data_IF_047161293668
#
_entry.id   IF_047161293668
#
_cell.length_a   1.000
_cell.length_b   1.000
_cell.length_c   1.000
_cell.angle_alpha   90.00
_cell.angle_beta   90.00
_cell.angle_gamma   90.00
#
_symmetry.space_group_name_H-M   'P 1'
#
loop_
_entity.id
_entity.type
_entity.pdbx_description
1 polymer ?
#
# COMPACT_ATOMS: atom_id res chain seq x y z
N UNK A 1 2.84 11.68 15.73
CA UNK A 1 1.38 12.01 14.71
C UNK A 1 1.72 11.92 13.72
N UNK A 2 1.33 10.57 13.19
CA UNK A 2 1.83 10.30 11.37
C UNK A 2 0.95 11.15 10.31
N UNK A 3 1.66 11.13 8.99
CA UNK A 3 0.78 11.42 8.12
C UNK A 3 -0.54 10.88 7.45
N UNK A 4 -0.40 9.79 7.99
CA UNK A 4 -1.51 8.88 7.99
C UNK A 4 -3.31 9.32 8.57
N UNK A 5 -2.84 10.09 9.41
CA UNK A 5 -3.90 10.94 10.15
C UNK A 5 -4.66 11.76 9.66
N UNK A 6 -3.54 12.29 8.84
CA UNK A 6 -4.12 14.02 8.35
C UNK A 6 -4.58 13.61 6.83
N UNK A 7 -4.57 12.00 6.23
CA UNK A 7 -4.90 11.15 5.46
C UNK A 7 -6.11 10.59 5.42
N UNK A 8 -6.75 10.63 7.00
CA UNK A 8 -8.15 10.34 7.29
C UNK A 8 -9.10 8.92 6.92
N UNK A 9 -8.06 8.25 6.27
CA UNK A 9 -8.76 7.13 5.41
C UNK A 9 -8.65 6.98 3.99
N UNK A 10 -7.00 6.42 4.28
CA UNK A 10 -6.60 5.49 3.46
C UNK A 10 -7.17 4.57 3.04
N UNK A 11 -8.42 3.95 3.82
CA UNK A 11 -9.28 3.24 3.37
C UNK A 11 -10.09 3.49 2.23
N UNK A 12 -10.67 4.81 2.26
CA UNK A 12 -11.42 5.72 1.38
C UNK A 12 -10.71 6.27 -0.04
N UNK A 13 -10.17 6.93 0.54
CA UNK A 13 -9.01 7.70 -0.19
C UNK A 13 -8.87 7.11 -1.28
N UNK A 14 -9.01 7.53 -2.47
CA UNK A 14 -9.28 6.34 -4.15
C UNK A 14 -7.48 7.24 -4.22
N UNK A 15 -6.64 6.25 -4.30
CA UNK A 15 -5.24 6.68 -4.72
C UNK A 15 -5.17 7.49 -6.08
N UNK A 16 -4.11 8.72 -6.47
CA UNK A 16 -4.05 9.00 -7.57
C UNK A 16 -3.46 8.06 -8.52
N UNK A 17 -3.96 7.80 -9.63
CA UNK A 17 -3.44 6.80 -10.74
C UNK A 17 -2.38 6.87 -10.71
N UNK A 18 -1.65 7.93 -10.66
CA UNK A 18 -0.09 8.21 -11.14
C UNK A 18 0.61 7.74 -9.57
N UNK A 19 0.01 7.59 -8.67
CA UNK A 19 0.43 7.14 -7.28
C UNK A 19 1.23 6.08 -7.29
N UNK A 20 2.76 5.94 -6.57
CA UNK A 20 3.09 4.04 -6.74
C UNK A 20 2.59 3.29 -5.72
N UNK A 21 1.69 3.97 -4.82
CA UNK A 21 0.62 3.27 -4.20
C UNK A 21 -0.67 2.60 -4.63
N UNK A 22 -0.78 3.13 -5.92
CA UNK A 22 -1.96 2.82 -6.60
C UNK A 22 -2.46 1.82 -6.93
N UNK A 23 -1.71 0.66 -7.04
CA UNK A 23 -1.30 -0.86 -7.24
C UNK A 23 -1.79 -2.04 -5.75
N UNK A 24 -1.92 -0.93 -5.13
CA UNK A 24 -2.03 -1.89 -3.34
C UNK A 24 -3.45 -1.58 -3.16
N UNK A 25 -4.14 -2.81 -2.42
CA UNK A 25 -5.05 -2.81 -2.04
C UNK A 25 -5.09 -1.83 -0.94
N UNK A 26 -6.57 -0.84 0.05
CA UNK A 26 -6.41 -0.17 1.07
C UNK A 26 -5.17 -1.27 2.20
N UNK A 27 -5.75 -2.09 2.40
CA UNK A 27 -5.01 -2.76 3.59
C UNK A 27 -3.54 -2.80 3.56
N UNK A 28 -3.01 -3.32 2.09
CA UNK A 28 -1.86 -3.69 1.92
C UNK A 28 -1.15 -2.12 2.29
N UNK A 29 -1.60 -1.22 1.55
CA UNK A 29 -1.23 0.43 1.39
C UNK A 29 -0.38 0.70 2.89
N UNK A 30 -1.68 0.62 3.79
CA UNK A 30 -1.32 0.66 5.38
C UNK A 30 -0.58 0.10 5.93
N UNK A 31 -0.27 -1.40 5.61
CA UNK A 31 0.54 -1.69 5.92
C UNK A 31 1.91 -1.39 5.91
N UNK A 32 2.50 -1.44 4.70
CA UNK A 32 3.37 -0.64 4.07
C UNK A 32 3.72 1.35 4.62
N UNK A 33 2.67 1.82 4.81
CA UNK A 33 2.92 3.15 5.01
C UNK A 33 3.30 3.27 6.66
N UNK A 34 3.35 1.99 7.30
CA UNK A 34 3.18 2.02 8.78
C UNK A 34 4.31 1.12 9.09
N UNK A 35 4.63 0.43 8.19
CA UNK A 35 6.23 -0.64 7.88
C UNK A 35 7.44 -0.18 7.33
N UNK A 36 7.57 0.74 6.40
CA UNK A 36 8.65 1.09 5.68
C UNK A 36 8.42 2.62 6.01
N UNK A 37 7.68 3.24 5.85
CA UNK A 37 7.63 4.77 5.79
C UNK A 37 7.79 5.31 7.26
N UNK A 38 6.85 5.02 8.69
CA UNK A 38 6.82 4.79 9.73
C UNK A 38 7.44 4.19 10.29
N UNK A 39 8.35 3.09 10.13
CA UNK A 39 9.08 2.09 10.78
C UNK A 39 8.27 1.41 12.03
N UNK A 40 6.81 1.62 11.83
CA UNK A 40 6.19 1.10 13.02
C UNK A 40 6.65 -0.49 13.22
N UNK A 41 6.80 -1.07 14.35
CA UNK A 41 7.05 -3.08 14.21
C UNK A 41 5.64 -3.53 14.18
N UNK A 42 6.53 -4.43 13.22
CA UNK A 42 4.99 -5.75 12.85
C UNK A 42 3.77 -6.14 14.00
N UNK A 43 4.22 -6.13 15.02
CA UNK A 43 3.16 -6.50 16.02
C UNK A 43 2.81 -5.03 16.70
N UNK A 44 2.96 -4.34 16.85
CA UNK A 44 2.66 -2.83 16.87
C UNK A 44 1.60 -2.18 15.64
N UNK A 45 1.58 -2.60 14.50
CA UNK A 45 0.71 -2.82 13.28
C UNK A 45 -0.12 -3.16 13.43
N UNK A 46 -0.29 -4.80 13.92
CA UNK A 46 -1.01 -5.84 13.71
C UNK A 46 -2.25 -5.30 14.94
N UNK A 47 -1.91 -5.02 16.27
CA UNK A 47 -2.51 -3.98 17.21
C UNK A 47 -3.05 -3.00 16.73
N UNK A 48 -2.42 -1.92 15.97
CA UNK A 48 -3.17 -0.74 15.86
C UNK A 48 -4.32 -1.09 14.35
N UNK A 49 -4.21 -2.35 13.89
CA UNK A 49 -4.86 -3.11 12.88
C UNK A 49 -6.28 -3.74 13.05
N UNK A 50 -5.67 -4.04 14.69
CA UNK A 50 -7.00 -5.50 14.82
C UNK A 50 -6.80 -6.73 13.72
N UNK A 51 -5.49 -7.16 13.47
CA UNK A 51 -5.04 -8.08 12.65
C UNK A 51 -3.96 -9.31 13.24
N UNK A 52 -3.68 -9.92 13.44
CA UNK A 52 -2.58 -10.99 13.68
C UNK A 52 -1.58 -10.82 12.85
N UNK A 53 -0.35 -10.82 13.48
CA UNK A 53 1.19 -9.99 12.88
C UNK A 53 1.39 -11.20 11.74
N UNK A 54 1.22 -11.95 12.06
CA UNK A 54 0.83 -13.15 10.68
C UNK A 54 0.21 -12.60 9.72
N UNK A 55 -1.16 -12.10 9.52
CA UNK A 55 -1.61 -11.51 8.53
C UNK A 55 -1.12 -10.35 7.76
N UNK A 56 -0.30 -9.44 8.65
CA UNK A 56 1.02 -8.33 8.56
C UNK A 56 2.09 -8.45 7.81
N UNK A 57 2.83 -9.70 8.21
CA UNK A 57 3.89 -9.84 7.84
C UNK A 57 3.52 -10.36 6.28
N UNK A 58 1.99 -11.29 6.04
CA UNK A 58 1.89 -11.70 4.45
C UNK A 58 1.37 -10.31 3.54
N UNK A 59 0.55 -9.32 4.06
CA UNK A 59 0.26 -8.07 3.73
C UNK A 59 1.77 -7.27 2.85
N UNK A 60 2.67 -7.42 4.15
CA UNK A 60 4.07 -6.64 3.83
C UNK A 60 4.83 -7.57 2.29
N UNK A 61 4.91 -8.86 2.57
CA UNK A 61 5.44 -9.27 1.70
C UNK A 61 4.42 -9.48 0.46
N UNK A 62 3.43 -9.15 0.22
CA UNK A 62 2.73 -9.38 -0.90
C UNK A 62 2.61 -8.01 -1.44
N UNK A 63 2.40 -6.95 -0.48
CA UNK A 63 2.75 -5.65 -1.09
C UNK A 63 4.14 -4.90 -1.45
N UNK A 64 5.15 -5.64 -1.09
CA UNK A 64 6.49 -5.37 -1.78
C UNK A 64 6.81 -5.88 -2.98
N UNK A 65 6.06 -7.32 -3.16
CA UNK A 65 6.58 -7.90 -4.42
C UNK A 65 5.61 -6.92 -5.67
N UNK A 66 4.71 -6.32 -4.93
CA UNK A 66 4.12 -5.66 -6.15
C UNK A 66 4.31 -4.46 -6.16
N UNK A 67 4.86 -3.87 -5.38
CA UNK A 67 5.68 -2.31 -5.60
C UNK A 67 6.73 -2.68 -5.98
N UNK A 68 7.51 -3.77 -5.99
CA UNK A 68 9.28 -4.14 -6.69
C UNK A 68 8.52 -4.66 -8.33
N UNK A 69 7.69 -5.22 -8.76
CA UNK A 69 7.17 -5.24 -9.71
C UNK A 69 6.85 -4.36 -10.57
N UNK A 70 8.26 -3.88 -11.66
CA UNK A 70 7.80 -2.75 -12.34
C UNK A 70 6.76 -2.28 -13.37
N UNK A 71 5.99 -1.91 -13.29
CA UNK A 71 4.54 -1.15 -14.09
C UNK A 71 4.71 -1.74 -15.40
N UNK A 72 4.04 -2.85 -15.90
CA UNK A 72 3.78 -2.97 -17.10
C UNK A 72 3.72 -1.56 -17.84
N UNK A 73 4.40 -0.79 -19.41
CA UNK A 73 3.94 0.57 -19.61
C UNK A 73 3.17 0.07 -20.29
N UNK A 74 1.84 0.88 -20.21
CA UNK A 74 0.17 1.05 -21.05
C UNK A 74 0.33 0.60 -22.59
N UNK A 75 -0.45 -0.21 -22.67
CA UNK A 75 -0.30 -0.58 -24.14
C UNK A 75 -0.26 0.48 -24.69
N UNK A 76 0.73 0.71 -25.84
CA UNK A 76 0.64 2.15 -26.70
C UNK A 76 -0.71 2.10 -27.20
N UNK A 77 -1.32 3.07 -27.08
CA UNK A 77 -2.57 3.17 -27.71
C UNK A 77 -2.03 3.50 -29.01
N UNK A 78 -2.48 2.02 -30.06
CA UNK A 78 -2.55 2.04 -31.62
C UNK A 78 -3.76 2.57 -32.09
N UNK A 79 -3.24 4.04 -32.36
CA UNK A 79 -3.77 4.82 -32.83
C UNK A 79 -4.55 4.44 -33.94
N UNK A 80 -5.94 4.37 -34.15
CA UNK A 80 -5.79 3.69 -35.34
C UNK A 80 -5.82 4.66 -36.36
N UNK A 81 -5.58 3.98 -37.74
CA UNK A 81 -5.71 4.65 -39.54
C UNK A 81 -6.68 4.74 -39.68
#
# INVERSE_FOLDING_TARGET
>A
RGAWHRAGGLHRARPHPGSPLAALGPQERLVVVLRLYEGVAEEQTAALLGLSSERVRVLCVRATATLLRRPAAPPAAVGGV
#
